data_IF_635293780050
#
_entry.id   IF_635293780050
#
_cell.length_a   1.000
_cell.length_b   1.000
_cell.length_c   1.000
_cell.angle_alpha   90.00
_cell.angle_beta   90.00
_cell.angle_gamma   90.00
#
_symmetry.space_group_name_H-M   'P 1'
#
loop_
_entity.id
_entity.type
_entity.pdbx_description
1 polymer ?
#
# COMPACT_ATOMS: atom_id res chain seq x y z
N UNK A 1 52.42 16.62 13.58
CA UNK A 1 51.72 15.61 13.66
C UNK A 1 49.96 16.53 13.78
N UNK A 2 49.86 17.62 13.23
CA UNK A 2 48.41 18.51 12.50
C UNK A 2 48.04 18.08 11.28
N UNK A 3 48.45 17.86 10.54
CA UNK A 3 48.79 17.73 8.78
C UNK A 3 47.40 16.20 8.55
N UNK A 4 47.97 15.54 9.47
CA UNK A 4 46.58 13.94 9.09
C UNK A 4 45.26 13.78 9.89
N UNK A 5 45.21 15.09 10.93
CA UNK A 5 43.54 15.44 11.10
C UNK A 5 42.84 16.19 10.04
N UNK A 6 43.40 17.29 9.49
CA UNK A 6 43.01 18.36 8.61
C UNK A 6 42.80 16.97 7.26
N UNK A 7 43.46 15.87 6.90
CA UNK A 7 42.94 15.12 5.41
C UNK A 7 42.15 14.49 5.92
N UNK A 8 42.05 13.42 7.54
CA UNK A 8 40.81 12.68 7.41
C UNK A 8 39.31 13.78 7.54
N UNK A 9 39.21 14.86 8.41
CA UNK A 9 38.45 15.83 8.52
C UNK A 9 38.11 16.23 6.96
N UNK A 10 38.51 16.34 5.99
CA UNK A 10 38.63 16.76 4.69
C UNK A 10 37.73 15.55 3.93
N UNK A 11 38.64 14.20 4.05
CA UNK A 11 37.78 13.42 3.43
C UNK A 11 36.29 12.91 4.00
N UNK A 12 35.99 12.88 5.44
CA UNK A 12 34.60 12.74 5.60
C UNK A 12 33.54 13.74 5.40
N UNK A 13 34.00 14.98 5.30
CA UNK A 13 33.33 15.95 5.14
C UNK A 13 32.80 15.47 4.11
N UNK A 14 33.44 15.54 2.33
CA UNK A 14 33.24 15.01 1.43
C UNK A 14 32.07 14.24 1.41
N UNK A 15 32.51 13.11 2.70
CA UNK A 15 31.14 11.50 2.17
C UNK A 15 30.16 12.18 3.12
N UNK A 16 29.91 12.57 3.70
CA UNK A 16 28.85 13.11 4.51
C UNK A 16 27.99 14.30 3.57
N UNK A 17 28.41 14.71 3.29
CA UNK A 17 27.77 15.81 1.84
C UNK A 17 27.31 14.98 0.84
N UNK A 18 27.91 13.94 -0.20
CA UNK A 18 27.61 13.64 -0.53
C UNK A 18 26.32 11.93 0.11
N UNK A 19 26.36 11.81 1.17
CA UNK A 19 25.77 10.28 1.77
C UNK A 19 24.32 11.63 2.12
N UNK A 20 24.22 12.93 2.58
CA UNK A 20 22.65 13.66 2.45
C UNK A 20 22.53 13.80 1.35
N UNK A 21 23.03 14.44 0.09
CA UNK A 21 22.52 14.73 -1.28
C UNK A 21 21.80 13.51 -1.70
N UNK A 22 22.66 12.09 -1.89
CA UNK A 22 21.83 11.22 -2.03
C UNK A 22 20.76 10.60 -1.39
N UNK A 23 20.56 10.97 0.18
CA UNK A 23 19.55 10.55 0.75
C UNK A 23 18.38 11.61 0.43
N UNK A 24 18.65 12.97 0.22
CA UNK A 24 17.79 13.58 -0.64
C UNK A 24 17.32 13.79 -1.79
N UNK A 25 17.68 13.27 -2.50
CA UNK A 25 17.24 12.66 -4.09
C UNK A 25 16.35 11.91 -4.21
N UNK A 26 16.93 10.82 -2.98
CA UNK A 26 16.23 9.54 -3.26
C UNK A 26 14.58 9.67 -2.04
N UNK A 27 14.96 10.33 -1.30
CA UNK A 27 13.70 10.65 -0.30
C UNK A 27 12.63 11.58 -1.46
N UNK A 28 13.42 12.70 -1.80
CA UNK A 28 12.58 13.62 -2.98
C UNK A 28 11.70 12.62 -3.85
N UNK A 29 12.29 11.28 -4.59
CA UNK A 29 12.00 10.39 -5.23
C UNK A 29 10.71 9.32 -4.89
N UNK A 30 10.51 8.99 -3.66
CA UNK A 30 9.93 8.56 -2.69
C UNK A 30 8.66 9.35 -2.63
N UNK A 31 8.66 10.79 -2.38
CA UNK A 31 7.47 11.26 -2.37
C UNK A 31 7.07 11.55 -3.54
N UNK A 32 7.39 11.96 -4.52
CA UNK A 32 6.96 11.86 -5.71
C UNK A 32 5.94 10.86 -6.40
N UNK A 33 6.65 9.73 -5.90
CA UNK A 33 5.95 8.01 -6.57
C UNK A 33 4.72 8.07 -5.25
N UNK A 34 4.79 8.21 -3.69
CA UNK A 34 4.06 8.24 -2.71
C UNK A 34 2.80 9.44 -3.02
N UNK A 35 3.04 10.66 -4.06
CA UNK A 35 1.94 11.49 -4.67
C UNK A 35 0.99 10.67 -5.96
N UNK A 36 2.18 10.29 -6.41
CA UNK A 36 1.27 9.29 -7.69
C UNK A 36 0.58 8.04 -7.25
N UNK A 37 0.81 7.22 -6.46
CA UNK A 37 0.23 6.22 -6.37
C UNK A 37 -0.69 6.54 -5.55
N UNK A 38 -1.19 7.45 -4.63
CA UNK A 38 -2.26 8.00 -3.69
C UNK A 38 -3.15 8.47 -4.71
N UNK A 39 -2.85 9.63 -5.61
CA UNK A 39 -3.94 9.73 -6.75
C UNK A 39 -4.04 9.12 -7.56
N UNK A 40 -3.53 7.76 -8.49
CA UNK A 40 -3.50 6.95 -9.14
C UNK A 40 -4.98 5.99 -8.50
N UNK A 41 -4.75 5.86 -7.67
CA UNK A 41 -5.55 4.81 -6.12
C UNK A 41 -7.02 5.56 -6.26
N UNK A 42 -7.12 6.90 -6.50
CA UNK A 42 -8.25 7.17 -6.09
C UNK A 42 -9.25 7.04 -7.72
N UNK A 43 -8.53 6.92 -8.92
CA UNK A 43 -9.10 7.42 -10.17
C UNK A 43 -9.58 5.86 -10.26
N UNK A 44 -8.81 4.76 -9.77
CA UNK A 44 -9.52 3.61 -10.60
C UNK A 44 -10.53 3.00 -9.56
N UNK A 45 -10.90 3.60 -8.86
CA UNK A 45 -12.15 3.13 -7.60
C UNK A 45 -13.15 2.09 -8.83
N UNK A 46 -13.22 2.81 -9.69
CA UNK A 46 -14.86 2.49 -10.26
C UNK A 46 -14.55 1.38 -11.40
N UNK A 47 -13.00 1.42 -12.05
CA UNK A 47 -13.04 0.62 -12.92
C UNK A 47 -12.67 -0.76 -12.26
N UNK A 48 -12.10 -1.21 -11.24
CA UNK A 48 -11.90 -2.07 -10.25
C UNK A 48 -13.16 -3.02 -10.12
N UNK A 49 -14.22 -2.19 -10.14
CA UNK A 49 -15.39 -3.22 -9.92
C UNK A 49 -15.85 -3.86 -11.26
N UNK A 50 -15.19 -3.20 -12.05
CA UNK A 50 -15.78 -3.86 -13.75
C UNK A 50 -14.72 -5.00 -14.02
N UNK A 51 -13.59 -4.63 -14.00
CA UNK A 51 -12.42 -5.46 -13.80
C UNK A 51 -12.54 -6.93 -13.24
N UNK A 52 -12.92 -6.90 -11.58
CA UNK A 52 -13.25 -7.85 -10.97
C UNK A 52 -14.44 -8.93 -11.29
N UNK A 53 -15.26 -8.07 -11.08
CA UNK A 53 -16.53 -8.78 -11.59
C UNK A 53 -16.46 -10.06 -12.32
N UNK A 54 -15.92 -9.89 -13.57
CA UNK A 54 -16.11 -11.26 -14.67
C UNK A 54 -14.99 -11.63 -13.99
N UNK A 55 -13.96 -11.32 -13.19
CA UNK A 55 -12.82 -12.38 -13.09
C UNK A 55 -13.41 -13.18 -11.93
N UNK A 56 -14.15 -12.77 -10.75
CA UNK A 56 -14.69 -13.21 -9.48
C UNK A 56 -16.59 -14.37 -10.07
N UNK A 57 -16.66 -14.30 -11.57
CA UNK A 57 -17.61 -15.29 -11.85
C UNK A 57 -16.77 -16.31 -12.57
N UNK A 58 -16.11 -16.30 -13.43
CA UNK A 58 -15.09 -16.77 -13.95
C UNK A 58 -14.22 -18.19 -13.00
N UNK A 59 -14.22 -17.35 -11.50
CA UNK A 59 -13.19 -18.00 -10.42
C UNK A 59 -14.70 -18.78 -9.89
N UNK A 60 -15.74 -18.80 -9.81
CA UNK A 60 -16.74 -19.90 -9.23
C UNK A 60 -17.11 -20.93 -10.42
N UNK A 61 -16.75 -20.62 -11.60
CA UNK A 61 -16.65 -21.71 -12.35
C UNK A 61 -15.71 -22.91 -12.05
N UNK A 62 -14.96 -22.58 -11.68
CA UNK A 62 -13.81 -23.53 -11.01
C UNK A 62 -13.55 -24.39 -10.20
N UNK A 63 -14.06 -25.36 -10.14
CA UNK A 63 -14.51 -26.04 -8.65
C UNK A 63 -12.74 -26.28 -7.77
N UNK A 64 -12.05 -26.17 -8.23
CA UNK A 64 -10.62 -26.21 -7.76
C UNK A 64 -10.35 -24.92 -7.14
N UNK A 65 -10.97 -23.92 -7.31
CA UNK A 65 -11.10 -22.47 -6.83
C UNK A 65 -11.95 -22.66 -5.25
N UNK A 66 -12.73 -23.70 -5.11
CA UNK A 66 -13.70 -23.59 -3.95
C UNK A 66 -13.59 -23.44 -2.45
N UNK A 67 -12.19 -24.17 -2.40
CA UNK A 67 -11.71 -23.40 -1.48
C UNK A 67 -11.09 -22.41 -0.87
N UNK A 68 -10.71 -21.84 -1.40
CA UNK A 68 -9.85 -20.63 -1.94
C UNK A 68 -11.11 -19.20 -2.08
N UNK A 69 -12.31 -19.54 -2.22
CA UNK A 69 -13.50 -18.70 -2.45
C UNK A 69 -14.09 -18.71 -0.93
N UNK A 70 -13.84 -19.63 -0.71
CA UNK A 70 -14.52 -20.30 1.04
C UNK A 70 -13.90 -19.35 1.76
N UNK A 71 -12.23 -18.87 1.88
CA UNK A 71 -11.47 -18.52 2.63
C UNK A 71 -12.17 -17.09 2.52
N UNK A 72 -12.34 -16.22 1.23
CA UNK A 72 -12.64 -15.27 1.19
C UNK A 72 -13.65 -15.22 1.60
N UNK A 73 -14.73 -15.35 1.51
CA UNK A 73 -16.51 -15.36 1.99
C UNK A 73 -16.34 -15.50 3.48
N UNK A 74 -15.24 -16.40 4.36
CA UNK A 74 -15.44 -16.71 5.74
C UNK A 74 -14.38 -15.11 6.23
N UNK A 75 -13.51 -15.04 5.50
CA UNK A 75 -12.99 -13.25 5.77
C UNK A 75 -13.47 -12.01 5.77
N UNK A 76 -14.91 -11.89 4.71
CA UNK A 76 -15.17 -11.25 4.27
C UNK A 76 -16.69 -11.04 5.25
N UNK A 77 -17.47 -12.52 6.12
CA UNK A 77 -18.43 -12.49 5.86
C UNK A 77 -19.95 -12.37 4.96
N UNK A 78 -19.48 -12.91 3.66
CA UNK A 78 -20.24 -12.56 2.86
C UNK A 78 -20.88 -13.67 1.79
N UNK A 79 -21.66 -13.77 1.32
CA UNK A 79 -22.31 -15.17 0.58
C UNK A 79 -22.15 -14.78 -1.51
N UNK A 80 -21.62 -15.58 -1.78
CA UNK A 80 -22.20 -15.42 -3.51
C UNK A 80 -21.22 -14.30 -3.71
N UNK A 81 -21.03 -13.89 -5.09
CA UNK A 81 -20.57 -12.89 -5.54
C UNK A 81 -21.83 -11.21 -5.51
N UNK A 82 -22.78 -11.80 -6.46
CA UNK A 82 -24.29 -11.12 -6.16
C UNK A 82 -25.26 -11.36 -5.18
N UNK A 83 -25.64 -12.88 -4.88
CA UNK A 83 -26.12 -13.57 -4.28
C UNK A 83 -25.65 -15.17 -3.84
N UNK A 84 -26.23 -15.59 -2.78
CA UNK A 84 -26.01 -17.07 -2.86
C UNK A 84 -26.52 -18.12 -3.90
N UNK A 85 -27.29 -17.51 -4.54
CA UNK A 85 -27.49 -18.32 -6.03
C UNK A 85 -26.38 -18.25 -6.79
N UNK A 86 -25.70 -17.97 -6.70
CA UNK A 86 -24.60 -17.66 -7.86
C UNK A 86 -23.35 -19.03 -8.08
N UNK A 87 -23.76 -19.39 -6.73
CA UNK A 87 -23.34 -21.00 -6.71
C UNK A 87 -24.37 -22.26 -7.56
N UNK A 88 -25.49 -21.78 -7.90
CA UNK A 88 -26.40 -23.16 -8.32
C UNK A 88 -26.02 -22.57 -10.01
N UNK A 89 -25.68 -20.90 -9.93
CA UNK A 89 -26.25 -20.47 -11.72
C UNK A 89 -24.58 -20.83 -12.14
N UNK A 90 -23.59 -20.34 -11.56
CA UNK A 90 -22.38 -20.37 -12.20
C UNK A 90 -21.34 -21.57 -11.78
N UNK A 91 -21.37 -22.05 -10.56
CA UNK A 91 -20.79 -22.52 -9.43
C UNK A 91 -20.94 -23.60 -10.41
N UNK A 92 -20.41 -25.31 -10.59
CA UNK A 92 -20.99 -26.54 -10.96
C UNK A 92 -21.44 -27.22 -9.66
N UNK A 93 -22.49 -26.30 -9.03
CA UNK A 93 -22.75 -27.03 -7.64
C UNK A 93 -24.24 -27.46 -7.84
N UNK A 94 -24.82 -28.97 -7.93
CA UNK A 94 -26.21 -29.53 -7.99
C UNK A 94 -27.16 -29.26 -6.65
N UNK A 95 -27.22 -28.54 -6.33
CA UNK A 95 -28.59 -28.90 -5.20
C UNK A 95 -28.36 -27.57 -3.95
N UNK A 96 -28.98 -26.22 -3.85
CA UNK A 96 -28.66 -25.32 -3.63
C UNK A 96 -27.00 -25.55 -1.98
N UNK A 97 -26.74 -26.35 -2.91
CA UNK A 97 -24.95 -26.48 -2.50
C UNK A 97 -24.35 -25.02 -2.02
N UNK A 98 -24.26 -24.35 -1.28
CA UNK A 98 -23.17 -22.76 -1.01
C UNK A 98 -21.99 -23.82 -0.24
N UNK A 99 -21.12 -22.43 0.08
CA UNK A 99 -20.12 -23.32 0.61
C UNK A 99 -20.15 -23.28 2.18
N UNK A 100 -19.56 -24.11 3.05
CA UNK A 100 -19.94 -24.23 4.12
C UNK A 100 -19.35 -22.79 4.89
N UNK A 101 -18.69 -21.96 4.43
CA UNK A 101 -18.31 -20.25 4.65
C UNK A 101 -19.71 -19.98 4.79
N UNK A 102 -20.57 -19.87 3.91
CA UNK A 102 -22.21 -19.21 3.68
C UNK A 102 -23.17 -19.77 4.54
N UNK A 103 -22.55 -21.07 5.56
CA UNK A 103 -23.58 -21.72 6.38
C UNK A 103 -23.49 -21.38 7.72
N UNK A 104 -23.73 -21.68 8.66
CA UNK A 104 -23.72 -21.89 9.92
C UNK A 104 -24.27 -22.31 10.55
N UNK A 105 -23.75 -22.92 12.17
CA UNK A 105 -24.67 -24.13 13.14
C UNK A 105 -26.10 -23.94 12.61
N UNK A 106 -27.01 -22.98 12.26
CA UNK A 106 -28.00 -22.62 12.09
C UNK A 106 -28.59 -23.01 10.90
N UNK A 107 -28.20 -22.74 9.43
CA UNK A 107 -28.57 -23.64 8.01
C UNK A 107 -27.99 -22.72 6.95
N UNK A 108 -27.82 -22.68 5.90
CA UNK A 108 -27.32 -21.70 5.24
C UNK A 108 -28.41 -20.65 5.28
N UNK A 109 -27.66 -19.18 5.41
CA UNK A 109 -28.11 -18.08 5.80
C UNK A 109 -28.16 -17.06 3.85
N UNK A 110 -29.54 -16.99 3.28
CA UNK A 110 -29.77 -16.48 2.04
C UNK A 110 -29.37 -15.18 2.30
N UNK A 111 -29.38 -14.57 3.95
CA UNK A 111 -29.35 -12.54 4.21
C UNK A 111 -27.79 -12.31 4.36
N UNK A 112 -26.94 -13.14 3.66
CA UNK A 112 -25.93 -12.36 3.70
C UNK A 112 -25.55 -11.85 2.61
N UNK A 113 -24.66 -10.32 2.75
CA UNK A 113 -24.21 -10.25 2.01
C UNK A 113 -23.49 -10.22 0.86
N UNK A 114 -23.49 -9.59 -0.53
CA UNK A 114 -22.73 -9.78 -1.27
C UNK A 114 -21.30 -9.58 -1.56
N UNK A 115 -20.51 -10.49 -1.68
CA UNK A 115 -19.12 -9.98 -1.59
C UNK A 115 -18.64 -9.46 -2.44
N UNK A 116 -19.38 -8.76 -4.00
CA UNK A 116 -18.81 -7.90 -4.98
C UNK A 116 -19.06 -6.41 -3.97
N UNK A 117 -19.80 -6.47 -3.27
CA UNK A 117 -19.91 -4.68 -2.52
C UNK A 117 -19.16 -4.85 -0.72
N UNK A 118 -19.15 -6.19 -0.51
CA UNK A 118 -18.24 -6.51 0.94
C UNK A 118 -16.86 -6.40 0.33
N UNK A 119 -16.38 -6.63 -0.69
CA UNK A 119 -14.69 -6.64 -1.17
C UNK A 119 -14.45 -5.10 -1.57
N UNK A 120 -15.69 -4.35 -2.30
CA UNK A 120 -15.27 -2.61 -2.01
C UNK A 120 -15.50 -2.15 -0.86
N UNK A 121 -16.50 -2.23 -0.28
CA UNK A 121 -16.62 -1.70 1.49
C UNK A 121 -15.47 -2.26 2.37
N UNK A 122 -14.72 -3.58 2.23
CA UNK A 122 -12.93 -3.75 2.65
C UNK A 122 -12.13 -2.46 1.99
N UNK A 123 -11.97 -2.70 0.89
CA UNK A 123 -11.12 -1.97 -0.28
C UNK A 123 -11.37 -0.90 0.33
N UNK A 124 -12.45 -0.23 0.64
CA UNK A 124 -12.39 1.67 0.96
C UNK A 124 -11.94 1.58 2.54
N UNK A 125 -12.44 0.83 3.39
CA UNK A 125 -11.92 0.68 4.86
C UNK A 125 -10.64 0.53 4.74
N UNK A 126 -9.86 -0.43 4.30
CA UNK A 126 -8.06 -0.64 3.81
C UNK A 126 -7.87 0.75 3.73
N UNK A 127 -8.12 0.82 2.18
CA UNK A 127 -7.66 2.21 1.23
C UNK A 127 -7.77 3.55 2.67
N UNK A 128 -8.58 4.45 3.37
CA UNK A 128 -8.83 4.75 4.34
C UNK A 128 -7.69 4.66 5.93
N UNK A 129 -7.39 3.70 5.94
CA UNK A 129 -6.30 3.23 7.04
C UNK A 129 -4.71 3.40 6.34
N UNK A 130 -4.85 3.17 5.05
CA UNK A 130 -3.49 2.58 4.21
C UNK A 130 -3.08 4.69 3.95
N UNK A 131 -4.22 5.14 3.40
CA UNK A 131 -3.94 6.58 3.21
C UNK A 131 -3.48 7.55 4.51
N UNK A 132 -4.15 7.02 5.83
CA UNK A 132 -3.74 7.72 6.77
C UNK A 132 -2.04 7.57 7.63
N UNK A 133 -1.72 6.49 7.41
CA UNK A 133 -0.58 6.26 7.22
C UNK A 133 0.65 6.62 6.23
N UNK A 134 0.13 6.85 5.24
CA UNK A 134 1.35 7.47 4.35
C UNK A 134 0.78 8.42 4.40
N UNK A 135 0.10 9.06 4.65
CA UNK A 135 0.63 10.70 5.15
C UNK A 135 0.96 10.99 6.05
N UNK A 136 1.00 10.33 6.88
CA UNK A 136 1.92 10.16 8.52
C UNK A 136 3.72 10.51 7.99
N UNK A 137 4.02 9.12 7.19
CA UNK A 137 5.27 8.87 6.18
C UNK A 137 5.54 10.38 5.72
N UNK A 138 4.23 10.73 4.94
CA UNK A 138 4.96 11.64 4.12
C UNK A 138 5.59 13.30 4.72
N UNK A 139 4.63 13.44 5.93
CA UNK A 139 5.23 14.30 6.97
C UNK A 139 6.34 14.29 7.44
N UNK A 140 6.43 13.19 7.98
CA UNK A 140 7.85 12.72 8.29
C UNK A 140 8.70 13.16 7.48
N UNK A 141 9.08 12.71 6.05
CA UNK A 141 9.63 12.94 5.30
C UNK A 141 10.24 14.31 4.94
N UNK A 142 9.15 15.10 4.94
CA UNK A 142 8.94 16.48 4.90
C UNK A 142 9.78 16.78 5.90
N UNK A 143 9.41 16.32 6.85
CA UNK A 143 10.75 16.93 8.23
C UNK A 143 11.98 16.50 8.10
N UNK A 144 12.54 15.64 7.86
CA UNK A 144 13.59 14.68 6.99
C UNK A 144 14.29 15.38 6.24
N UNK A 145 13.86 16.06 4.83
CA UNK A 145 14.19 16.67 3.96
C UNK A 145 14.69 18.48 4.49
N UNK A 146 13.89 18.71 5.40
CA UNK A 146 14.11 20.55 5.97
C UNK A 146 15.05 20.23 6.52
N UNK A 147 15.21 19.16 7.17
CA UNK A 147 16.63 19.13 8.48
C UNK A 147 17.80 18.77 7.89
N UNK A 148 17.95 17.94 6.51
CA UNK A 148 19.19 17.63 5.53
C UNK A 148 19.15 19.02 4.81
N UNK A 149 18.64 19.49 4.82
CA UNK A 149 18.72 20.90 3.79
C UNK A 149 19.00 22.09 4.75
N UNK A 150 18.88 22.20 5.83
CA UNK A 150 19.45 22.88 7.16
C UNK A 150 20.91 22.42 7.13
N UNK A 151 21.43 20.52 7.35
CA UNK A 151 22.08 20.67 7.73
C UNK A 151 23.40 20.55 6.47
N UNK A 152 22.70 20.31 5.38
CA UNK A 152 23.67 20.58 4.72
C UNK A 152 24.34 22.22 4.13
N UNK A 153 23.08 23.12 4.43
CA UNK A 153 23.53 24.52 4.42
C UNK A 153 24.42 24.79 5.81
N UNK A 154 24.28 24.34 6.47
CA UNK A 154 25.39 24.69 7.90
C UNK A 154 26.88 24.10 7.69
N UNK A 155 27.33 22.86 6.74
CA UNK A 155 28.45 22.05 6.59
C UNK A 155 29.48 23.00 5.32
N UNK A 156 28.22 23.54 4.64
CA UNK A 156 28.82 24.40 3.46
C UNK A 156 29.05 25.45 4.52
N UNK A 157 28.72 26.42 5.43
CA UNK A 157 29.17 27.40 6.29
C UNK A 157 30.13 27.06 6.69
N UNK A 158 30.28 25.95 7.51
CA UNK A 158 31.79 25.80 8.47
C UNK A 158 32.91 25.46 7.12
N UNK A 159 32.70 24.57 6.12
CA UNK A 159 33.70 24.85 4.99
C UNK A 159 34.58 26.11 4.65
N UNK A 160 33.36 27.19 4.28
CA UNK A 160 34.09 28.37 3.78
C UNK A 160 34.66 29.00 4.95
N UNK A 161 34.81 29.03 6.10
CA UNK A 161 35.40 30.08 7.34
C UNK A 161 36.60 29.20 7.71
N UNK A 162 36.29 27.77 7.31
CA UNK A 162 37.74 27.26 7.58
C UNK A 162 38.74 26.97 6.59
N UNK A 163 38.13 27.49 5.14
CA UNK A 163 39.11 28.05 4.29
C UNK A 163 40.01 29.65 4.17
N UNK A 164 39.45 30.37 5.29
CA UNK A 164 39.71 32.13 5.59
C UNK A 164 40.45 32.13 5.65
N UNK A 165 41.26 30.94 7.15
CA UNK A 165 41.94 30.87 8.22
C UNK A 165 43.50 30.63 7.58
N UNK A 166 43.35 30.04 5.95
CA UNK A 166 44.67 29.45 5.46
C UNK A 166 45.39 29.98 4.96
#
# INVERSE_FOLDING_TARGET
MPKLKSFECVRINFIVHYVLLVCFTLLLLVFGVQITIGTFASSIRNEVVEFIRPRLLAFLKEPKNDSKFDAIQSTLNCCGVYEPGDWRTFGNHTNDSVLDSCCDVSGCRTDRPNCLAESLRFGDNVFLITCSICFSFGVLQLFVMASTMVMICWIRKYDKIDGTEA
#
